data_IF_192502527479
#
_entry.id   IF_192502527479
#
_cell.length_a   1.000
_cell.length_b   1.000
_cell.length_c   1.000
_cell.angle_alpha   90.00
_cell.angle_beta   90.00
_cell.angle_gamma   90.00
#
_symmetry.space_group_name_H-M   'P 1'
#
loop_
_entity.id
_entity.type
_entity.pdbx_description
1 polymer ?
#
# COMPACT_ATOMS: atom_id res chain seq x y z
N UNK A 1 -45.72 3.79 -8.69
CA UNK A 1 -44.89 3.81 -7.40
C UNK A 1 -44.01 3.30 -7.32
N UNK A 2 -42.96 4.68 -7.60
CA UNK A 2 -41.37 4.80 -7.97
C UNK A 2 -40.83 4.41 -6.65
N UNK A 3 -40.21 2.74 -6.45
CA UNK A 3 -39.43 2.80 -5.21
C UNK A 3 -38.40 4.28 -5.01
N UNK A 4 -38.27 4.50 -3.82
CA UNK A 4 -37.39 5.35 -3.30
C UNK A 4 -35.60 4.60 -3.49
N UNK A 5 -34.85 5.35 -4.02
CA UNK A 5 -32.94 4.58 -4.06
C UNK A 5 -33.06 4.53 -2.79
N UNK A 6 -32.31 2.78 -2.41
CA UNK A 6 -31.97 2.82 -1.21
C UNK A 6 -31.46 3.65 -0.35
N UNK A 7 -31.00 4.17 0.66
CA UNK A 7 -30.53 4.79 1.64
C UNK A 7 -28.78 4.42 2.05
N UNK A 8 -28.40 5.58 0.48
CA UNK A 8 -26.54 5.40 0.94
C UNK A 8 -26.23 6.18 2.30
N UNK A 9 -25.88 4.70 2.88
CA UNK A 9 -25.24 5.38 4.07
C UNK A 9 -24.04 5.77 3.86
N UNK A 10 -22.89 6.78 4.64
CA UNK A 10 -21.89 7.25 4.53
C UNK A 10 -21.20 5.87 4.63
N UNK A 11 -20.59 5.61 3.29
CA UNK A 11 -19.23 4.10 4.11
C UNK A 11 -18.70 5.04 4.63
N UNK A 12 -17.95 4.63 5.87
CA UNK A 12 -16.71 4.46 6.63
C UNK A 12 -15.69 5.36 5.89
N UNK A 13 -15.70 6.01 5.14
CA UNK A 13 -14.36 6.58 4.01
C UNK A 13 -13.18 5.37 5.09
N UNK A 14 -12.54 4.72 4.15
CA UNK A 14 -11.85 3.62 4.79
C UNK A 14 -10.69 4.74 5.28
N UNK A 15 -10.01 4.50 6.71
CA UNK A 15 -8.85 5.03 6.86
C UNK A 15 -7.72 5.20 6.10
N UNK A 16 -7.13 4.08 5.13
CA UNK A 16 -6.00 3.82 4.37
C UNK A 16 -6.83 4.31 2.66
N UNK A 17 -6.31 5.89 2.43
CA UNK A 17 -6.87 5.63 0.91
C UNK A 17 -5.10 5.67 0.20
N UNK A 18 -5.90 5.16 -1.08
CA UNK A 18 -4.42 5.10 -2.03
C UNK A 18 -3.46 6.14 -1.87
N UNK A 19 -2.05 6.24 -2.04
CA UNK A 19 -0.88 7.22 -2.19
C UNK A 19 -0.93 7.36 -3.42
N UNK A 20 -1.46 9.18 -3.09
CA UNK A 20 -0.71 9.49 -4.40
C UNK A 20 0.08 10.87 -4.18
N UNK A 21 1.61 11.12 -4.36
CA UNK A 21 1.55 9.94 -5.79
C UNK A 21 2.38 8.56 -5.40
N UNK A 22 2.03 7.40 -6.28
CA UNK A 22 2.83 6.38 -5.84
C UNK A 22 3.71 5.75 -6.81
N UNK A 23 4.67 5.13 -6.42
CA UNK A 23 5.73 4.43 -7.30
C UNK A 23 6.62 3.03 -6.42
N UNK A 24 5.71 2.10 -7.15
CA UNK A 24 6.16 0.69 -6.69
C UNK A 24 7.44 0.45 -6.52
N UNK A 25 8.15 0.81 -7.58
CA UNK A 25 9.98 0.33 -7.88
C UNK A 25 10.10 1.38 -6.65
N UNK A 26 10.13 2.43 -6.26
CA UNK A 26 10.70 3.38 -5.42
C UNK A 26 10.65 2.54 -3.67
N UNK A 27 9.17 2.12 -3.74
CA UNK A 27 8.74 1.33 -2.20
C UNK A 27 9.53 -0.17 -2.20
N UNK A 28 9.25 -0.70 -3.17
CA UNK A 28 10.21 -2.23 -3.42
C UNK A 28 11.76 -1.70 -3.17
N UNK A 29 12.48 -0.75 -3.60
CA UNK A 29 14.27 -0.39 -3.30
C UNK A 29 14.18 -0.07 -2.09
N UNK A 30 13.24 0.90 -1.62
CA UNK A 30 12.88 1.50 -0.29
C UNK A 30 13.30 0.39 1.04
N UNK A 31 11.74 -0.91 0.84
CA UNK A 31 11.62 -2.40 1.66
C UNK A 31 12.91 -3.07 1.53
N UNK A 32 13.48 -3.16 0.23
CA UNK A 32 15.03 -4.13 0.20
C UNK A 32 16.22 -3.57 1.00
N UNK A 33 16.11 -1.94 1.28
CA UNK A 33 17.22 -1.29 1.43
C UNK A 33 16.67 -1.31 3.29
N UNK A 34 15.50 -0.84 3.77
CA UNK A 34 15.19 -1.70 4.76
C UNK A 34 15.87 -2.61 5.25
N UNK A 35 15.50 -4.04 4.74
CA UNK A 35 15.54 -5.09 5.66
C UNK A 35 16.94 -5.57 5.39
N UNK A 36 18.13 -5.09 4.68
CA UNK A 36 19.61 -5.30 3.79
C UNK A 36 20.51 -4.83 4.72
N UNK A 37 20.14 -4.21 6.06
CA UNK A 37 21.21 -3.28 6.85
C UNK A 37 21.37 -4.64 8.28
N UNK A 38 22.42 -3.95 8.80
CA UNK A 38 22.57 -4.88 9.91
C UNK A 38 21.40 -4.35 11.13
N UNK A 39 20.27 -4.72 10.78
CA UNK A 39 18.76 -4.52 11.14
C UNK A 39 17.68 -4.34 10.27
N UNK A 40 17.04 -4.43 11.09
CA UNK A 40 15.87 -3.95 9.76
C UNK A 40 15.29 -2.39 10.42
N UNK A 41 15.27 -1.44 9.33
CA UNK A 41 14.31 -0.33 9.53
C UNK A 41 12.64 -0.09 9.34
N UNK A 42 12.54 -0.35 10.85
CA UNK A 42 10.72 -0.80 10.97
C UNK A 42 10.50 0.14 10.73
N UNK A 43 10.46 1.64 11.16
CA UNK A 43 9.91 2.86 10.79
C UNK A 43 9.56 2.86 9.10
N UNK A 44 10.63 2.56 8.47
CA UNK A 44 10.27 2.83 6.83
C UNK A 44 9.26 1.76 6.53
N UNK A 45 9.81 0.48 6.93
CA UNK A 45 8.61 -0.72 6.23
C UNK A 45 7.11 0.01 6.77
N UNK A 46 7.04 0.39 8.40
CA UNK A 46 5.29 0.54 8.61
C UNK A 46 5.07 1.71 8.07
N UNK A 47 5.70 2.69 7.43
CA UNK A 47 5.52 3.84 6.90
C UNK A 47 4.76 3.37 5.76
N UNK A 48 6.10 2.67 4.50
CA UNK A 48 5.42 2.26 3.30
C UNK A 48 4.00 1.38 3.82
N UNK A 49 4.02 0.82 4.22
CA UNK A 49 2.85 -0.23 4.16
C UNK A 49 1.71 0.37 5.06
N UNK A 50 1.52 1.43 5.83
CA UNK A 50 0.62 1.83 6.34
C UNK A 50 -0.08 2.89 5.35
N UNK A 51 0.59 3.70 5.01
CA UNK A 51 0.06 4.74 3.91
C UNK A 51 -0.33 4.62 2.34
N UNK A 52 0.29 3.17 2.06
CA UNK A 52 -0.30 2.49 0.70
C UNK A 52 -1.42 1.57 1.08
N UNK A 53 -2.95 1.93 0.01
CA UNK A 53 -3.70 0.72 -0.29
C UNK A 53 -3.71 -0.53 -0.13
N UNK A 54 -4.29 -1.78 -0.04
CA UNK A 54 -4.06 -2.85 -0.19
C UNK A 54 -3.55 -3.27 -1.98
N UNK A 55 -4.43 -2.84 -2.91
CA UNK A 55 -3.91 -2.47 -3.72
C UNK A 55 -2.53 -1.97 -4.29
N UNK A 56 -2.54 -1.03 -3.87
CA UNK A 56 -0.74 -1.21 -3.74
C UNK A 56 0.26 -1.91 -3.34
N UNK A 57 -0.11 -2.15 -1.96
CA UNK A 57 0.61 -3.06 -1.46
C UNK A 57 0.84 -4.57 -2.38
N UNK A 58 -0.32 -4.94 -3.34
CA UNK A 58 0.05 -5.93 -4.20
C UNK A 58 0.83 -5.72 -5.09
N UNK A 59 0.81 -4.55 -5.73
CA UNK A 59 1.81 -4.02 -6.98
C UNK A 59 3.48 -4.03 -6.56
N UNK A 60 3.48 -3.33 -5.24
CA UNK A 60 4.37 -3.37 -4.91
C UNK A 60 5.04 -4.78 -4.31
N UNK A 61 4.19 -5.55 -3.85
CA UNK A 61 4.85 -7.14 -3.84
C UNK A 61 4.91 -8.07 -4.98
N UNK A 62 4.36 -7.52 -6.27
CA UNK A 62 4.82 -8.01 -7.67
C UNK A 62 6.67 -7.64 -7.78
N UNK A 63 5.95 -6.48 -7.74
CA UNK A 63 7.39 -5.54 -8.31
C UNK A 63 8.87 -5.82 -7.69
N UNK A 64 8.81 -6.08 -6.23
CA UNK A 64 9.88 -6.38 -5.33
C UNK A 64 10.13 -7.81 -5.92
N UNK A 65 9.16 -8.99 -5.97
CA UNK A 65 9.33 -10.35 -6.43
C UNK A 65 10.37 -10.12 -7.92
N UNK A 66 9.70 -9.35 -9.06
CA UNK A 66 10.33 -9.14 -9.97
C UNK A 66 11.90 -8.85 -10.03
N UNK A 67 12.23 -7.25 -9.39
CA UNK A 67 13.12 -6.59 -8.73
C UNK A 67 14.11 -7.35 -7.86
N UNK A 68 13.93 -8.48 -7.05
CA UNK A 68 15.15 -9.47 -5.98
C UNK A 68 14.87 -10.27 -6.07
N UNK A 69 13.53 -11.22 -6.94
CA UNK A 69 13.56 -12.47 -7.26
C UNK A 69 12.81 -13.68 -5.92
N UNK A 70 12.41 -13.06 -5.00
CA UNK A 70 11.90 -13.40 -3.85
C UNK A 70 10.33 -12.88 -3.65
#
# INVERSE_FOLDING_TARGET
MAAAPPPVWPTPLATVQPANPFDAEKAAQALRKAMKGLGTDEATIIRILTTNCNAQRMEIEKVYKQMHGR
#
